data_IF_199033062637
#
_entry.id   IF_199033062637
#
_cell.length_a   1.000
_cell.length_b   1.000
_cell.length_c   1.000
_cell.angle_alpha   90.00
_cell.angle_beta   90.00
_cell.angle_gamma   90.00
#
_symmetry.space_group_name_H-M   'P 1'
#
loop_
_entity.id
_entity.type
_entity.pdbx_description
1 polymer ?
#
# COMPACT_ATOMS: atom_id res chain seq x y z
N UNK A 1 8.12 -10.68 27.54
CA UNK A 1 7.73 -9.39 27.55
C UNK A 1 6.29 -9.32 27.37
N UNK A 2 5.29 -8.67 28.07
CA UNK A 2 4.10 -8.50 27.77
C UNK A 2 3.70 -7.52 26.60
N UNK A 3 2.77 -7.71 25.79
CA UNK A 3 2.35 -6.77 25.07
C UNK A 3 2.22 -4.98 25.34
N UNK A 4 1.86 -5.25 26.79
CA UNK A 4 1.89 -3.67 26.86
C UNK A 4 2.83 -3.24 27.83
N UNK A 5 3.51 -3.92 27.91
CA UNK A 5 5.57 -3.29 28.61
C UNK A 5 6.17 -3.21 27.47
N UNK A 6 5.69 -3.54 25.92
CA UNK A 6 6.61 -3.44 24.75
C UNK A 6 6.25 -1.93 24.33
N UNK A 7 4.71 -1.98 24.26
CA UNK A 7 3.96 -0.72 23.83
C UNK A 7 4.78 0.38 24.53
N UNK A 8 4.38 0.25 26.33
CA UNK A 8 5.20 1.90 27.04
C UNK A 8 7.10 1.61 26.57
N UNK A 9 7.54 0.71 26.30
CA UNK A 9 9.12 0.77 25.80
C UNK A 9 9.10 1.73 24.88
N UNK A 10 8.35 1.08 23.16
CA UNK A 10 8.68 1.85 22.71
C UNK A 10 8.04 3.48 22.50
N UNK A 11 6.92 3.61 22.91
CA UNK A 11 6.59 4.87 23.56
C UNK A 11 7.31 5.83 23.73
N UNK A 12 8.25 5.36 24.92
CA UNK A 12 9.50 6.26 25.90
C UNK A 12 10.47 6.64 24.53
N UNK A 13 10.79 4.96 23.75
CA UNK A 13 11.63 5.47 22.66
C UNK A 13 11.64 6.34 21.80
N UNK A 14 10.11 6.27 21.42
CA UNK A 14 9.83 7.04 19.93
C UNK A 14 10.11 8.75 20.75
N UNK A 15 9.74 8.80 22.13
CA UNK A 15 9.99 10.17 22.50
C UNK A 15 11.01 10.82 22.83
N UNK A 16 12.09 9.71 22.56
CA UNK A 16 13.29 10.45 22.95
C UNK A 16 14.19 10.56 21.65
N UNK A 17 13.50 10.11 20.81
CA UNK A 17 14.19 9.98 18.94
C UNK A 17 13.51 10.96 17.91
N UNK A 18 12.64 11.94 18.57
CA UNK A 18 11.88 12.75 17.75
C UNK A 18 12.63 13.67 17.03
N UNK A 19 13.89 13.97 17.66
CA UNK A 19 14.89 14.88 16.57
C UNK A 19 15.95 14.57 16.12
N UNK A 20 15.75 12.88 15.67
CA UNK A 20 16.83 11.45 15.31
C UNK A 20 15.75 11.02 14.17
N UNK A 21 15.42 11.66 13.46
CA UNK A 21 14.67 10.61 12.21
C UNK A 21 15.38 10.85 10.86
N UNK A 22 15.11 9.51 10.31
CA UNK A 22 16.10 9.72 9.15
C UNK A 22 14.97 10.13 7.73
N UNK A 23 15.78 11.68 7.39
CA UNK A 23 14.61 12.22 6.53
C UNK A 23 15.45 12.05 4.73
N UNK A 24 16.88 11.86 5.47
CA UNK A 24 17.49 11.87 3.84
C UNK A 24 18.60 11.10 3.41
N UNK A 25 18.93 10.81 2.84
CA UNK A 25 19.99 9.39 2.88
C UNK A 25 20.83 9.77 1.31
N UNK A 26 22.54 9.47 1.82
CA UNK A 26 23.61 10.01 0.67
C UNK A 26 23.97 8.47 0.90
N UNK A 27 23.97 7.88 0.10
CA UNK A 27 24.83 6.23 -0.14
C UNK A 27 25.65 6.63 -1.48
N UNK A 28 26.86 6.16 -0.87
CA UNK A 28 27.90 6.54 -2.04
C UNK A 28 28.27 5.69 -3.42
N UNK A 29 27.46 5.27 -3.83
CA UNK A 29 27.07 4.06 -5.11
C UNK A 29 25.91 4.20 -5.30
N UNK A 30 25.43 4.05 -6.96
CA UNK A 30 24.35 4.63 -7.75
C UNK A 30 23.75 5.53 -8.20
N UNK A 31 22.99 5.59 -8.74
CA UNK A 31 22.40 7.06 -9.04
C UNK A 31 20.54 7.18 -8.35
N UNK A 32 21.01 8.13 -7.35
CA UNK A 32 20.07 8.65 -6.42
C UNK A 32 18.70 9.02 -6.95
N UNK A 33 17.48 8.29 -7.16
CA UNK A 33 16.18 9.15 -6.76
C UNK A 33 15.33 9.21 -5.49
N UNK A 34 14.88 10.44 -5.21
CA UNK A 34 14.28 10.81 -4.10
C UNK A 34 12.61 10.50 -4.52
N UNK A 35 11.80 9.61 -3.55
CA UNK A 35 10.52 9.75 -3.19
C UNK A 35 10.24 10.32 -2.32
N UNK A 36 8.97 10.08 -2.24
CA UNK A 36 7.92 10.62 -1.24
C UNK A 36 8.29 10.56 0.32
N UNK A 37 8.80 8.96 0.39
CA UNK A 37 8.88 8.29 1.76
C UNK A 37 10.04 7.55 1.57
N UNK A 38 10.62 7.14 0.36
CA UNK A 38 12.15 6.08 0.04
C UNK A 38 12.91 7.51 -1.07
N UNK A 39 14.21 6.44 -0.77
CA UNK A 39 15.44 6.70 -1.45
C UNK A 39 15.41 6.04 -2.24
N UNK A 40 15.88 5.96 -3.27
CA UNK A 40 16.26 4.80 -4.58
C UNK A 40 17.50 5.03 -4.76
N UNK A 41 18.43 3.84 -5.05
CA UNK A 41 19.67 4.15 -5.50
C UNK A 41 19.36 2.80 -6.74
N UNK A 42 19.68 3.29 -8.36
CA UNK A 42 20.27 2.27 -8.85
C UNK A 42 21.84 1.84 -8.82
N UNK A 43 21.58 0.91 -8.99
CA UNK A 43 22.94 -0.04 -9.22
C UNK A 43 22.70 -0.75 -10.34
N UNK A 44 23.95 -1.55 -10.63
CA UNK A 44 24.27 -2.13 -11.98
C UNK A 44 22.79 -2.79 -12.22
N UNK A 45 22.65 -3.95 -11.58
CA UNK A 45 22.13 -5.02 -11.68
C UNK A 45 20.89 -5.42 -10.63
N UNK A 46 21.19 -4.21 -9.24
CA UNK A 46 20.10 -4.06 -8.89
C UNK A 46 19.41 -2.71 -8.25
N UNK A 47 18.45 -2.31 -7.53
CA UNK A 47 18.27 -1.32 -6.42
C UNK A 47 17.69 -1.64 -5.25
N UNK A 48 19.05 -0.57 -4.83
CA UNK A 48 18.80 -0.60 -2.94
C UNK A 48 17.28 0.68 -2.65
N UNK A 49 16.26 0.18 -2.09
CA UNK A 49 15.45 1.22 -1.58
C UNK A 49 15.55 1.18 0.11
N UNK A 50 15.82 2.63 0.03
CA UNK A 50 16.02 3.12 1.62
C UNK A 50 14.96 3.64 1.97
N UNK A 51 14.21 2.92 2.89
CA UNK A 51 12.92 3.41 3.60
C UNK A 51 12.68 4.64 4.60
N UNK A 52 12.46 5.93 4.43
CA UNK A 52 13.20 6.63 5.13
C UNK A 52 11.77 7.25 6.06
N UNK A 53 12.23 7.87 7.75
CA UNK A 53 11.17 8.15 8.56
C UNK A 53 10.11 9.60 7.70
N UNK A 54 10.17 10.66 6.51
CA UNK A 54 9.43 10.92 6.11
C UNK A 54 7.93 10.38 5.89
N UNK A 55 6.82 11.47 6.71
CA UNK A 55 5.55 10.98 6.24
C UNK A 55 4.75 11.81 5.41
N UNK A 56 4.31 11.04 4.13
CA UNK A 56 3.34 11.75 3.19
C UNK A 56 2.25 11.97 3.39
N UNK A 57 1.96 13.26 2.45
CA UNK A 57 0.33 12.91 2.37
C UNK A 57 0.00 13.96 1.69
N UNK A 58 -1.23 13.90 0.70
CA UNK A 58 -1.42 15.12 -0.11
C UNK A 58 0.03 15.38 -1.26
N UNK A 59 0.00 14.85 -1.70
CA UNK A 59 1.64 14.70 -2.50
C UNK A 59 2.54 15.58 -2.22
N UNK A 60 2.70 15.78 -0.65
CA UNK A 60 3.52 16.51 0.29
C UNK A 60 4.37 15.92 1.45
N UNK A 61 5.65 16.35 1.82
CA UNK A 61 6.14 15.55 2.85
C UNK A 61 5.65 16.79 4.02
N UNK A 62 5.01 16.18 5.00
CA UNK A 62 4.00 16.58 6.36
C UNK A 62 5.65 16.88 7.41
N UNK A 63 5.91 15.92 7.65
CA UNK A 63 6.77 15.45 8.81
C UNK A 63 7.55 14.38 8.69
N UNK A 64 7.96 14.04 10.10
CA UNK A 64 9.21 12.83 10.02
C UNK A 64 8.80 12.08 11.35
N UNK A 65 8.78 10.83 11.51
CA UNK A 65 8.12 10.13 12.30
C UNK A 65 9.35 9.19 13.19
N UNK A 66 10.00 9.20 14.11
CA UNK A 66 10.78 8.38 14.51
C UNK A 66 10.84 6.59 14.11
N UNK A 67 11.73 6.23 13.83
CA UNK A 67 11.46 4.53 13.55
C UNK A 67 10.16 4.28 12.18
N UNK A 68 9.66 5.46 11.51
CA UNK A 68 8.44 5.27 10.20
C UNK A 68 9.34 4.22 9.76
N UNK A 69 10.25 4.43 8.44
CA UNK A 69 10.88 3.90 7.52
C UNK A 69 11.21 2.03 7.70
N UNK A 70 11.98 1.89 9.37
CA UNK A 70 11.74 0.90 9.74
C UNK A 70 10.79 -0.26 9.76
N UNK A 71 9.79 0.32 10.25
CA UNK A 71 8.21 -0.04 10.45
C UNK A 71 7.84 -0.63 8.66
N UNK A 72 8.06 0.52 8.40
CA UNK A 72 7.56 0.32 6.91
C UNK A 72 8.20 -1.40 6.53
N UNK A 73 9.49 -0.96 6.10
CA UNK A 73 10.03 -1.82 5.41
C UNK A 73 9.91 -3.36 5.80
N UNK A 74 9.98 -3.42 7.42
CA UNK A 74 10.22 -4.70 7.60
C UNK A 74 8.66 -4.95 7.78
N UNK A 75 7.48 -4.16 7.71
CA UNK A 75 6.61 -4.63 7.38
C UNK A 75 6.35 -5.61 6.21
N UNK A 76 6.15 -4.81 5.53
CA UNK A 76 6.83 -5.25 3.68
C UNK A 76 7.69 -6.24 3.68
N UNK A 77 8.96 -6.48 4.39
CA UNK A 77 9.99 -7.72 4.29
C UNK A 77 9.24 -8.97 4.59
N UNK A 78 8.16 -8.81 5.71
CA UNK A 78 7.83 -9.91 6.45
C UNK A 78 6.35 -10.47 5.34
N UNK A 79 5.66 -9.42 4.45
CA UNK A 79 4.77 -9.85 4.19
C UNK A 79 4.67 -10.41 2.38
N UNK A 80 6.16 -9.60 2.02
CA UNK A 80 7.11 -10.46 0.79
C UNK A 80 7.32 -12.22 1.40
N UNK A 81 7.43 -12.44 2.37
CA UNK A 81 8.10 -13.17 2.67
C UNK A 81 6.81 -14.30 2.76
N UNK A 82 5.69 -14.22 3.26
CA UNK A 82 4.54 -15.12 3.72
C UNK A 82 3.96 -15.08 1.85
N UNK A 83 4.05 -13.83 1.33
CA UNK A 83 3.15 -14.44 0.12
C UNK A 83 3.81 -14.94 -0.99
N UNK A 84 5.03 -14.91 -0.96
CA UNK A 84 6.34 -15.98 -1.87
C UNK A 84 5.23 -17.31 -2.50
N UNK A 85 4.11 -17.86 -2.01
CA UNK A 85 3.58 -19.01 -2.70
C UNK A 85 2.54 -18.40 -3.77
N UNK A 86 2.29 -16.89 -3.55
CA UNK A 86 1.21 -16.56 -4.72
C UNK A 86 2.12 -16.13 -5.81
N UNK A 87 2.50 -15.06 -5.52
CA UNK A 87 3.85 -14.22 -6.64
C UNK A 87 4.95 -14.23 -6.33
N UNK A 88 5.90 -14.49 -6.92
CA UNK A 88 7.12 -14.31 -6.69
C UNK A 88 7.77 -12.79 -6.67
N UNK A 89 8.64 -11.94 -5.92
CA UNK A 89 8.82 -10.56 -5.35
C UNK A 89 10.24 -10.32 -5.95
N UNK A 90 10.56 -8.89 -5.67
CA UNK A 90 11.80 -8.55 -6.19
C UNK A 90 13.08 -8.21 -5.26
N UNK A 91 12.51 -8.50 -3.69
CA UNK A 91 13.24 -8.74 -2.93
C UNK A 91 14.44 -9.95 -2.74
N UNK A 92 15.63 -8.95 -2.78
CA UNK A 92 17.11 -10.09 -2.62
C UNK A 92 17.63 -10.25 -1.06
N UNK A 93 17.50 -9.26 -0.77
CA UNK A 93 18.26 -8.95 1.16
C UNK A 93 17.72 -7.72 1.73
N UNK A 94 17.48 -7.63 2.91
CA UNK A 94 16.99 -6.83 3.40
C UNK A 94 18.44 -6.64 4.84
N UNK A 95 19.74 -5.86 4.21
CA UNK A 95 20.54 -5.98 4.89
C UNK A 95 20.55 -4.77 6.03
N UNK A 96 19.30 -4.38 6.24
CA UNK A 96 19.38 -2.84 7.95
C UNK A 96 18.01 -2.85 7.54
N UNK A 97 17.42 -2.40 8.88
CA UNK A 97 15.81 -2.33 9.02
C UNK A 97 14.74 -1.12 8.37
N UNK A 98 16.08 -0.31 7.33
CA UNK A 98 15.67 0.64 6.85
C UNK A 98 15.84 0.55 5.23
N UNK A 99 16.47 -0.77 5.22
CA UNK A 99 17.14 -1.01 3.28
C UNK A 99 16.46 -2.27 2.78
N UNK A 100 16.11 -2.23 1.52
CA UNK A 100 15.63 -3.34 1.01
C UNK A 100 16.57 -3.11 -0.60
N UNK A 101 17.34 -4.28 -0.54
CA UNK A 101 18.36 -4.50 -1.65
C UNK A 101 17.20 -5.46 -3.13
N UNK A 102 16.49 -5.06 -3.44
CA UNK A 102 16.15 -5.31 -4.84
C UNK A 102 16.46 -5.59 -6.35
N UNK A 103 15.98 -6.87 -6.98
CA UNK A 103 15.91 -6.91 -8.40
C UNK A 103 15.32 -5.28 -9.25
N UNK A 104 16.21 -4.97 -9.75
CA UNK A 104 15.71 -4.28 -10.90
C UNK A 104 14.27 -4.70 -11.55
N UNK A 105 13.50 -3.91 -12.19
CA UNK A 105 12.23 -4.59 -12.58
C UNK A 105 11.77 -3.71 -13.70
N UNK A 106 11.10 -4.00 -14.96
CA UNK A 106 10.43 -2.99 -15.76
C UNK A 106 9.22 -3.00 -15.26
N UNK A 107 8.70 -2.23 -14.23
CA UNK A 107 7.39 -1.90 -13.50
C UNK A 107 6.35 -1.75 -14.75
N UNK A 108 5.19 -2.12 -14.49
CA UNK A 108 4.05 -1.79 -14.90
C UNK A 108 3.39 -0.44 -14.77
N UNK A 109 2.96 0.49 -16.02
CA UNK A 109 2.84 1.57 -15.42
C UNK A 109 1.26 1.74 -15.04
N UNK A 110 0.74 0.89 -14.21
CA UNK A 110 -0.38 0.66 -13.67
C UNK A 110 -0.02 -0.24 -11.99
N UNK A 111 -0.71 1.09 -11.24
CA UNK A 111 -1.23 0.80 -9.53
C UNK A 111 -2.32 -0.29 -9.79
N UNK A 112 -2.83 -1.36 -9.29
CA UNK A 112 -3.57 -2.43 -8.59
C UNK A 112 -3.34 -2.55 -7.27
N UNK A 113 -4.83 -1.22 -7.43
CA UNK A 113 -6.13 -1.05 -6.05
C UNK A 113 -6.66 -1.65 -5.90
N UNK A 114 -6.87 -2.54 -4.84
CA UNK A 114 -8.00 -4.01 -4.33
C UNK A 114 -8.53 -3.44 -3.32
N UNK A 115 -9.93 -3.20 -3.14
CA UNK A 115 -10.86 -2.28 -2.07
C UNK A 115 -12.05 -3.65 -1.92
N UNK A 116 -11.79 -3.92 -0.06
CA UNK A 116 -12.91 -4.69 0.63
C UNK A 116 -13.93 -4.08 0.82
N UNK A 117 -13.83 -2.44 1.20
CA UNK A 117 -15.12 -1.96 1.88
C UNK A 117 -15.08 -0.59 0.55
N UNK A 118 -16.68 0.01 0.57
CA UNK A 118 -16.45 1.41 0.24
C UNK A 118 -16.30 2.48 1.09
N UNK A 119 -15.26 3.18 1.04
CA UNK A 119 -14.18 4.64 1.79
C UNK A 119 -13.55 5.07 1.31
N UNK A 120 -13.35 5.89 2.11
CA UNK A 120 -12.39 7.06 1.54
C UNK A 120 -12.79 8.42 0.90
N UNK A 121 -12.06 9.61 1.24
CA UNK A 121 -12.66 10.87 0.95
C UNK A 121 -12.06 11.73 -0.20
N UNK A 122 -11.08 11.01 -0.81
CA UNK A 122 -10.48 11.99 -1.97
C UNK A 122 -11.19 11.59 -3.25
N UNK A 123 -11.02 12.25 -4.43
CA UNK A 123 -12.17 12.95 -5.42
C UNK A 123 -11.96 11.12 -6.49
N UNK A 124 -10.77 10.27 -6.03
CA UNK A 124 -11.02 8.91 -6.54
C UNK A 124 -11.32 7.99 -5.63
N UNK A 125 -11.74 8.27 -4.37
CA UNK A 125 -12.74 7.34 -3.59
C UNK A 125 -13.52 6.47 -3.84
N UNK A 126 -13.71 5.26 -3.84
CA UNK A 126 -15.06 4.29 -4.27
C UNK A 126 -15.93 5.16 -3.73
N UNK A 127 -16.07 5.09 -1.96
CA UNK A 127 -17.30 6.07 -1.36
C UNK A 127 -17.43 7.72 -2.11
N UNK A 128 -16.79 8.24 -2.56
CA UNK A 128 -16.61 9.60 -2.92
C UNK A 128 -17.40 9.99 -4.41
N UNK A 129 -16.60 8.76 -5.64
CA UNK A 129 -17.30 8.62 -6.48
C UNK A 129 -19.00 7.89 -6.60
N UNK A 130 -19.06 7.20 -5.84
CA UNK A 130 -20.52 6.58 -5.86
C UNK A 130 -21.42 7.33 -4.77
N UNK A 131 -20.81 8.06 -3.66
CA UNK A 131 -21.87 9.28 -3.37
C UNK A 131 -22.13 10.83 -4.18
N UNK A 132 -21.39 10.75 -5.45
CA UNK A 132 -21.39 11.21 -6.29
C UNK A 132 -22.63 11.23 -7.26
N UNK A 133 -23.03 10.04 -7.15
CA UNK A 133 -23.66 9.39 -8.07
C UNK A 133 -23.55 8.33 -9.05
N UNK A 134 -22.27 8.11 -8.94
CA UNK A 134 -22.00 7.14 -10.46
C UNK A 134 -21.69 5.93 -9.78
N UNK A 135 -22.59 5.05 -10.54
CA UNK A 135 -22.95 3.15 -10.54
C UNK A 135 -21.94 2.12 -10.83
N UNK A 136 -21.13 3.46 -12.15
CA UNK A 136 -20.21 2.39 -12.28
C UNK A 136 -18.63 2.84 -11.79
N UNK A 137 -17.22 2.10 -11.84
CA UNK A 137 -16.01 2.54 -11.40
C UNK A 137 -15.21 1.55 -11.66
N UNK A 138 -14.19 1.71 -12.68
CA UNK A 138 -13.23 1.04 -12.99
C UNK A 138 -13.78 -0.04 -14.29
N UNK A 139 -14.91 -0.27 -14.61
CA UNK A 139 -15.31 -1.44 -14.93
C UNK A 139 -16.81 -1.96 -14.35
N UNK A 140 -16.23 -1.60 -13.22
CA UNK A 140 -17.27 -2.56 -11.96
C UNK A 140 -18.14 -1.64 -11.75
N UNK A 141 -19.55 -2.53 -12.00
CA UNK A 141 -20.84 -2.18 -11.13
C UNK A 141 -20.82 -2.10 -9.71
N UNK A 142 -21.54 -0.80 -9.68
CA UNK A 142 -22.08 -0.30 -8.02
C UNK A 142 -23.45 -0.69 -7.73
N UNK A 143 -23.73 -2.04 -7.06
CA UNK A 143 -25.63 -1.66 -6.60
C UNK A 143 -25.47 -0.64 -5.64
N UNK A 144 -27.16 -0.25 -5.71
CA UNK A 144 -27.92 1.21 -4.84
C UNK A 144 -27.50 0.58 -3.65
N UNK A 145 -28.14 1.62 -2.96
CA UNK A 145 -28.16 0.97 -1.33
C UNK A 145 -26.67 1.09 -0.55
N UNK A 146 -25.69 0.95 -1.25
CA UNK A 146 -24.48 1.25 -0.72
C UNK A 146 -24.28 2.32 0.58
N UNK A 147 -23.59 1.68 1.71
CA UNK A 147 -23.44 3.14 2.87
C UNK A 147 -21.83 2.94 2.63
N UNK A 148 -21.68 4.44 3.74
CA UNK A 148 -20.20 4.59 3.38
C UNK A 148 -19.73 3.20 4.51
N UNK A 149 -18.06 2.97 4.16
CA UNK A 149 -17.62 2.49 5.05
C UNK A 149 -17.86 0.87 5.56
N UNK A 150 -19.07 0.11 4.42
CA UNK A 150 -20.07 -1.08 3.70
C UNK A 150 -18.83 -1.84 3.59
N UNK A 151 -18.72 -2.81 3.74
CA UNK A 151 -18.11 -4.01 3.06
C UNK A 151 -18.70 -4.46 1.80
N UNK A 152 -17.56 -4.58 0.97
CA UNK A 152 -18.24 -5.37 -0.30
C UNK A 152 -18.39 -6.44 -0.42
N UNK A 153 -19.38 -7.07 -1.41
CA UNK A 153 -19.84 -8.48 -1.61
C UNK A 153 -18.98 -9.41 -1.94
N UNK A 154 -17.86 -8.48 -2.73
CA UNK A 154 -16.55 -9.20 -3.06
C UNK A 154 -15.88 -8.21 -3.37
N UNK A 155 -14.48 -8.71 -3.22
CA UNK A 155 -13.23 -7.75 -2.89
C UNK A 155 -13.12 -7.45 -4.93
N UNK A 156 -12.54 -5.98 -4.53
CA UNK A 156 -13.01 -4.73 -6.20
C UNK A 156 -11.55 -4.57 -6.53
N UNK A 157 -11.15 -4.88 -7.98
CA UNK A 157 -10.02 -3.83 -8.41
C UNK A 157 -10.57 -2.45 -9.04
N UNK A 158 -9.61 -1.97 -9.03
CA UNK A 158 -10.11 -0.40 -9.02
C UNK A 158 -8.70 0.31 -9.81
N UNK A 159 -7.71 0.00 -10.73
CA UNK A 159 -6.65 0.32 -11.10
C UNK A 159 -6.56 2.04 -11.38
N UNK A 160 -5.51 2.34 -11.15
CA UNK A 160 -5.28 3.94 -11.79
C UNK A 160 -3.64 3.33 -12.52
N UNK A 161 -3.73 4.41 -13.06
CA UNK A 161 -2.75 4.66 -14.61
C UNK A 161 -1.68 5.12 -13.52
N UNK A 162 0.20 4.97 -13.84
CA UNK A 162 1.01 5.95 -13.42
C UNK A 162 1.30 6.86 -14.13
N UNK A 163 1.08 8.04 -14.08
CA UNK A 163 1.16 9.02 -14.81
C UNK A 163 1.87 10.14 -14.44
N UNK A 164 2.91 10.55 -15.28
CA UNK A 164 3.23 12.11 -14.71
C UNK A 164 2.85 13.01 -13.62
N UNK A 165 1.72 13.20 -13.97
CA UNK A 165 1.05 14.85 -13.47
C UNK A 165 0.15 14.14 -12.46
N UNK A 166 -1.12 13.09 -12.63
CA UNK A 166 -2.27 12.75 -11.91
C UNK A 166 -2.25 11.07 -12.56
N UNK A 167 -2.38 10.25 -11.51
CA UNK A 167 -3.05 9.06 -11.69
C UNK A 167 -4.30 8.87 -12.11
N UNK A 168 -5.13 8.12 -13.18
CA UNK A 168 -6.15 8.63 -13.30
C UNK A 168 -6.98 6.91 -13.11
N UNK A 169 -8.12 7.10 -12.17
CA UNK A 169 -9.05 5.15 -12.79
C UNK A 169 -8.82 5.41 -13.79
N UNK A 170 -8.82 3.72 -14.55
CA UNK A 170 -8.84 3.24 -15.47
C UNK A 170 -9.79 2.06 -15.69
N UNK A 171 -10.48 1.29 -16.26
CA UNK A 171 -11.06 0.07 -16.61
C UNK A 171 -10.40 -0.91 -17.18
N UNK A 172 -10.38 -2.02 -16.73
CA UNK A 172 -9.67 -3.09 -17.50
C UNK A 172 -9.55 -3.36 -19.03
N UNK A 173 -10.46 -3.14 -19.81
CA UNK A 173 -10.78 -2.71 -21.28
C UNK A 173 -9.78 -1.43 -21.75
N UNK A 174 -9.65 -0.79 -20.93
CA UNK A 174 -9.09 0.93 -21.53
C UNK A 174 -7.72 0.39 -21.44
N UNK A 175 -7.22 -0.53 -20.43
CA UNK A 175 -5.83 -0.66 -20.26
C UNK A 175 -5.39 -1.34 -21.04
N UNK A 176 -5.96 -2.45 -21.61
CA UNK A 176 -5.79 -3.20 -22.87
C UNK A 176 -5.61 -2.61 -24.06
N UNK A 177 -6.86 -1.74 -24.36
CA UNK A 177 -6.96 -1.02 -25.73
C UNK A 177 -6.05 0.14 -25.93
N UNK A 178 -5.80 1.33 -24.52
CA UNK A 178 -4.75 2.15 -24.82
C UNK A 178 -3.20 1.64 -24.61
N UNK A 179 -2.73 0.55 -24.48
CA UNK A 179 -1.83 -0.29 -24.72
C UNK A 179 -0.89 0.01 -23.00
N UNK A 180 -1.55 -0.08 -22.65
CA UNK A 180 -0.42 -0.01 -20.86
C UNK A 180 -0.16 -1.43 -20.77
N UNK A 181 -1.12 -2.47 -20.25
CA UNK A 181 -0.18 -3.71 -20.65
C UNK A 181 -0.90 -4.72 -21.64
N UNK A 182 -0.45 -5.77 -21.72
CA UNK A 182 -1.13 -6.89 -22.54
C UNK A 182 -2.02 -7.77 -21.81
N UNK A 183 -3.02 -7.61 -22.48
CA UNK A 183 -4.21 -8.75 -21.92
C UNK A 183 -3.73 -10.11 -20.82
N UNK A 184 -2.69 -10.87 -21.42
CA UNK A 184 -2.33 -11.52 -20.80
C UNK A 184 -1.62 -11.22 -19.09
N UNK A 185 -0.33 -10.38 -19.06
CA UNK A 185 -0.05 -9.76 -18.29
C UNK A 185 -0.94 -8.70 -17.14
N UNK A 186 -1.97 -8.25 -18.16
CA UNK A 186 -3.14 -8.06 -17.28
C UNK A 186 -4.25 -8.72 -16.51
N UNK A 187 -4.61 -10.10 -16.61
CA UNK A 187 -4.96 -11.42 -16.34
C UNK A 187 -4.48 -11.51 -15.21
N UNK A 188 -3.21 -11.70 -15.50
CA UNK A 188 -2.28 -12.29 -14.70
C UNK A 188 -2.19 -11.67 -13.31
N UNK A 189 -1.80 -10.35 -13.56
CA UNK A 189 -1.30 -9.21 -12.88
C UNK A 189 -2.55 -8.73 -11.52
N UNK A 190 -3.62 -9.16 -12.11
CA UNK A 190 -5.38 -8.90 -11.81
C UNK A 190 -6.35 -9.90 -10.64
N UNK A 191 -5.25 -11.77 -11.23
CA UNK A 191 -5.76 -12.50 -10.50
C UNK A 191 -4.64 -12.23 -9.17
N UNK A 192 -3.61 -12.08 -9.37
CA UNK A 192 -2.68 -11.98 -8.04
C UNK A 192 -2.99 -10.94 -7.43
N UNK A 193 -3.30 -9.78 -7.99
CA UNK A 193 -3.29 -8.66 -6.77
C UNK A 193 -4.64 -9.13 -6.18
N UNK A 194 -5.82 -9.99 -6.39
CA UNK A 194 -6.60 -10.25 -5.55
C UNK A 194 -6.54 -11.23 -4.45
N UNK A 195 -5.61 -12.28 -5.07
CA UNK A 195 -5.09 -13.60 -4.36
C UNK A 195 -4.62 -12.89 -3.57
N UNK A 196 -3.57 -12.01 -3.53
CA UNK A 196 -2.99 -11.37 -2.11
C UNK A 196 -3.72 -10.55 -1.22
N UNK A 197 -4.25 -9.39 -1.90
CA UNK A 197 -5.64 -9.37 -1.09
C UNK A 197 -6.82 -10.02 0.01
N UNK A 198 -7.26 -11.29 -0.49
CA UNK A 198 -7.80 -12.15 0.18
C UNK A 198 -6.92 -12.70 1.18
N UNK A 199 -5.78 -13.00 1.28
CA UNK A 199 -4.48 -13.68 2.25
C UNK A 199 -4.29 -12.65 3.39
N UNK A 200 -4.41 -11.24 2.98
CA UNK A 200 -4.03 -10.35 3.30
C UNK A 200 -5.14 -9.90 4.53
N UNK A 201 -6.19 -9.55 3.78
CA UNK A 201 -7.73 -10.04 4.90
C UNK A 201 -7.66 -10.72 5.64
N UNK A 202 -7.28 -12.38 5.00
CA UNK A 202 -7.36 -13.23 6.51
C UNK A 202 -6.51 -13.04 7.50
N UNK A 203 -5.41 -12.94 7.23
CA UNK A 203 -4.13 -12.55 7.92
C UNK A 203 -4.13 -11.28 9.04
N UNK A 204 -4.88 -10.43 8.65
CA UNK A 204 -4.73 -9.02 9.57
C UNK A 204 -6.48 -9.63 10.16
N UNK A 205 -7.46 -10.00 10.00
CA UNK A 205 -8.37 -10.37 10.68
C UNK A 205 -7.73 -11.44 11.86
N UNK A 206 -6.93 -12.52 11.35
CA UNK A 206 -7.05 -13.57 12.79
C UNK A 206 -5.97 -12.71 13.48
N UNK A 207 -5.39 -11.13 13.53
CA UNK A 207 -4.44 -10.21 14.35
C UNK A 207 -5.63 -9.09 14.77
N UNK A 208 -6.74 -9.26 15.09
CA UNK A 208 -7.88 -7.85 15.16
C UNK A 208 -7.78 -7.14 14.33
N UNK A 209 -7.41 -6.93 12.96
CA UNK A 209 -7.36 -6.13 12.18
C UNK A 209 -8.24 -6.33 10.71
N UNK A 210 -8.53 -5.25 10.32
CA UNK A 210 -9.81 -5.10 8.76
C UNK A 210 -8.73 -4.73 8.02
N UNK A 211 -8.25 -5.42 6.94
CA UNK A 211 -7.47 -5.06 5.89
C UNK A 211 -8.71 -4.00 4.71
N UNK A 212 -9.03 -3.40 4.57
CA UNK A 212 -9.97 -2.41 4.18
C UNK A 212 -9.89 -2.42 2.67
N UNK A 213 -8.25 -1.97 2.33
CA UNK A 213 -8.31 -1.67 0.80
C UNK A 213 -6.47 -1.57 1.09
N UNK A 214 -6.08 -1.63 -0.88
CA UNK A 214 -4.23 -1.55 -0.13
C UNK A 214 -3.94 -0.99 -1.95
N UNK A 215 -2.67 -1.19 -1.87
CA UNK A 215 -2.34 -1.00 -3.54
C UNK A 215 -0.96 -1.99 -3.53
N UNK A 216 -1.16 -2.65 -4.91
CA UNK A 216 0.24 -3.04 -5.47
C UNK A 216 0.42 -2.74 -6.84
N UNK A 217 1.61 -3.09 -6.73
CA UNK A 217 2.68 -2.85 -7.98
C UNK A 217 3.71 -3.96 -8.52
N UNK A 218 3.38 -4.30 -9.63
CA UNK A 218 3.85 -5.20 -10.45
C UNK A 218 5.21 -4.79 -11.35
N UNK A 219 5.94 -5.99 -11.54
CA UNK A 219 7.00 -5.42 -12.56
C UNK A 219 7.38 -6.83 -13.36
N UNK A 220 8.18 -6.95 -14.49
CA UNK A 220 8.90 -8.13 -15.80
C UNK A 220 10.45 -7.42 -14.58
N UNK A 221 11.35 -8.97 -14.00
CA UNK A 221 12.33 -8.88 -14.07
C UNK A 221 13.63 -8.89 -15.23
N UNK A 222 14.27 -9.12 -14.98
CA UNK A 222 15.14 -9.54 -15.97
C UNK A 222 15.01 -10.81 -16.87
N UNK A 223 14.84 -11.42 -16.08
CA UNK A 223 14.22 -12.98 -16.84
C UNK A 223 12.85 -12.87 -17.75
N UNK A 224 12.48 -11.88 -17.15
CA UNK A 224 10.79 -11.80 -18.06
C UNK A 224 9.64 -12.43 -17.34
N UNK A 225 10.38 -12.54 -16.08
CA UNK A 225 9.24 -13.03 -14.79
C UNK A 225 8.36 -11.87 -14.23
N UNK A 226 7.14 -11.71 -14.10
CA UNK A 226 6.23 -11.03 -13.51
C UNK A 226 6.50 -11.39 -11.80
N UNK A 227 6.95 -10.10 -10.78
CA UNK A 227 7.36 -10.02 -9.90
C UNK A 227 6.40 -8.98 -8.96
N UNK A 228 5.97 -9.20 -7.68
CA UNK A 228 5.14 -8.29 -6.76
C UNK A 228 6.38 -7.25 -6.70
N UNK A 229 6.66 -5.97 -6.51
CA UNK A 229 7.72 -4.62 -6.29
C UNK A 229 7.12 -4.28 -5.61
N UNK A 230 7.78 -3.29 -5.29
CA UNK A 230 7.60 -1.93 -4.44
C UNK A 230 7.23 -2.26 -3.26
N UNK A 231 6.04 -1.78 -2.38
CA UNK A 231 5.96 -2.62 -1.14
C UNK A 231 4.35 -3.34 -0.71
N UNK A 232 4.35 -3.91 -0.11
CA UNK A 232 3.26 -4.44 0.53
C UNK A 232 2.78 -4.60 1.90
N UNK A 233 1.46 -4.46 1.61
CA UNK A 233 0.36 -4.77 3.06
C UNK A 233 0.90 -3.31 4.49
N UNK A 234 1.77 -2.63 3.69
CA UNK A 234 2.02 -1.42 5.15
C UNK A 234 1.21 -0.27 5.18
N UNK A 235 1.02 0.18 6.46
CA UNK A 235 0.14 1.38 6.93
C UNK A 235 0.61 2.32 6.21
N UNK A 236 1.47 2.41 5.35
CA UNK A 236 1.43 3.78 4.15
C UNK A 236 0.20 3.15 2.86
N UNK A 237 0.74 2.10 2.65
CA UNK A 237 0.00 1.62 1.00
C UNK A 237 -1.06 0.86 1.27
N UNK A 238 -1.65 0.93 2.46
CA UNK A 238 -3.16 0.41 2.81
C UNK A 238 -3.58 0.79 3.96
N UNK A 239 -5.09 0.34 4.08
CA UNK A 239 -6.08 1.04 5.23
C UNK A 239 -6.27 -0.23 5.91
N UNK A 240 -5.99 0.13 7.25
CA UNK A 240 -6.53 -1.34 8.43
C UNK A 240 -7.55 -0.41 9.25
N UNK A 241 -8.19 -1.12 9.58
CA UNK A 241 -9.25 -0.94 10.74
C UNK A 241 -9.18 -2.42 12.01
N UNK A 242 -9.74 -1.34 13.06
CA UNK A 242 -10.18 -2.65 14.31
C UNK A 242 -10.71 -3.17 14.20
N UNK A 243 -10.98 -4.81 13.97
CA UNK A 243 -11.98 -5.30 13.91
C UNK A 243 -12.82 -5.75 14.87
N UNK A 244 -12.52 -5.53 16.50
CA UNK A 244 -13.27 -5.61 17.30
C UNK A 244 -14.83 -4.70 17.50
N UNK A 245 -14.08 -3.53 17.04
CA UNK A 245 -15.25 -2.11 16.99
C UNK A 245 -15.91 -1.97 15.75
N UNK A 246 -15.31 -2.32 14.81
CA UNK A 246 -16.08 -2.19 13.53
C UNK A 246 -17.75 -2.15 13.20
N UNK A 247 -18.37 -3.21 13.99
CA UNK A 247 -19.65 -3.52 13.68
C UNK A 247 -20.62 -2.68 14.61
N UNK A 248 -19.70 -2.18 15.65
CA UNK A 248 -20.72 -1.37 16.28
C UNK A 248 -20.82 -0.18 16.02
N UNK A 249 -19.76 0.25 15.73
CA UNK A 249 -19.28 1.75 15.09
C UNK A 249 -20.40 2.40 13.64
N UNK A 250 -20.18 1.16 12.81
CA UNK A 250 -21.24 0.92 11.46
C UNK A 250 -22.69 1.04 11.65
N UNK A 251 -23.27 0.18 13.18
CA UNK A 251 -24.30 0.22 13.76
C UNK A 251 -24.67 2.00 14.12
N UNK A 252 -23.83 2.38 14.61
CA UNK A 252 -23.85 3.74 15.37
C UNK A 252 -23.73 4.96 14.31
N UNK A 253 -23.75 4.75 13.03
CA UNK A 253 -23.35 5.48 12.20
C UNK A 253 -21.88 6.45 12.28
N UNK A 254 -20.79 6.00 13.02
CA UNK A 254 -19.62 6.02 13.49
C UNK A 254 -18.28 5.80 12.45
N UNK A 255 -17.26 6.33 12.23
CA UNK A 255 -16.28 6.22 11.42
C UNK A 255 -15.06 5.00 12.32
N UNK A 256 -15.05 3.76 11.51
CA UNK A 256 -13.92 2.51 12.16
C UNK A 256 -13.01 3.47 12.55
N UNK A 257 -12.32 2.99 13.55
CA UNK A 257 -10.84 3.23 14.14
C UNK A 257 -9.80 2.50 13.08
N UNK A 258 -8.82 3.57 12.51
CA UNK A 258 -8.08 3.59 11.48
C UNK A 258 -6.96 3.37 12.32
N UNK A 259 -5.65 2.33 12.19
CA UNK A 259 -4.72 2.28 12.63
C UNK A 259 -3.23 2.06 11.44
N UNK A 260 -3.47 2.61 10.45
CA UNK A 260 -2.99 3.23 9.19
C UNK A 260 -2.49 4.79 9.49
N UNK A 261 -1.90 5.47 8.21
CA UNK A 261 -1.48 6.52 8.04
C UNK A 261 -2.23 7.70 8.33
N UNK A 262 -3.65 7.38 7.93
CA UNK A 262 -4.60 8.03 8.38
C UNK A 262 -4.85 8.98 9.83
N UNK A 263 -4.70 7.64 11.00
CA UNK A 263 -4.74 7.94 12.22
C UNK A 263 -3.69 9.08 12.32
N UNK A 264 -2.57 9.48 11.98
CA UNK A 264 -1.00 10.37 11.78
C UNK A 264 -2.12 12.03 11.08
N UNK A 265 -3.02 11.76 10.03
CA UNK A 265 -3.01 12.80 9.50
C UNK A 265 -3.84 13.86 10.48
N UNK A 266 -4.86 13.06 11.53
CA UNK A 266 -5.74 13.49 11.91
C UNK A 266 -5.53 14.48 13.39
N UNK A 267 -4.22 13.80 13.27
CA UNK A 267 -3.28 14.50 14.70
C UNK A 267 -2.62 15.77 13.79
N UNK A 268 -1.67 15.78 12.69
CA UNK A 268 -1.37 16.86 11.81
C UNK A 268 -2.24 18.06 11.28
#
# INVERSE_FOLDING_TARGET
MNAIESTKHYKERIKTEVDNTLIETNFPKGVKKTGKVRDQYELEDKIALITTDRQSAFDRVLASIPFKGQVLNLTSAWWFDKTKHIIPNHVLKIPDPNVTLAKKCKVFPIEFVVRGYITGSTSTSLWTVYNNGDREYCGNKLPEGLKKNQKLDKNMLTPTTKEEHHDRPISPKDIVEEGWMTEEDWEYCSKKALELFAFGQETALKNGMILVDTKYEMGKDTSGDIVLIDEIHTPDSSRYWIAESYNDRIKNNQEPQNIDKELSLIHI
#
